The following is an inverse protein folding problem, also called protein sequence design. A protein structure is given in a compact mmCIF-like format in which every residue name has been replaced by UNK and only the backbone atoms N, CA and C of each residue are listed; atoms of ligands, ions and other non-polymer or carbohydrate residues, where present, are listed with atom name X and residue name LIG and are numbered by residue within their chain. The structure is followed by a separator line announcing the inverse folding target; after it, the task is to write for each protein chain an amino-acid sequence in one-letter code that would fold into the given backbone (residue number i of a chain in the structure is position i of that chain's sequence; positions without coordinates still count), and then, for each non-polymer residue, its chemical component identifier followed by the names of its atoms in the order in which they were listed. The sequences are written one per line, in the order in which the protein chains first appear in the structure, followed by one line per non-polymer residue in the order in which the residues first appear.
data_IF_946959431552
#
_entry.id   IF_946959431552
#
_cell.length_a   1.000
_cell.length_b   1.000
_cell.length_c   1.000
_cell.angle_alpha   90.00
_cell.angle_beta   90.00
_cell.angle_gamma   90.00
#
_symmetry.space_group_name_H-M   'P 1'
#
loop_
_entity.id
_entity.type
_entity.pdbx_description
1 polymer ?
#
# COMPACT_ATOMS: atom_id res chain seq x y z
N UNK A 1 11.59 -17.62 6.44
CA UNK A 1 10.53 -17.03 5.20
C UNK A 1 9.82 -15.88 5.72
N UNK A 2 10.20 -15.14 5.07
CA UNK A 2 9.48 -13.64 4.70
C UNK A 2 7.96 -13.86 4.10
N UNK A 3 6.82 -13.43 4.88
CA UNK A 3 5.35 -12.91 4.33
C UNK A 3 5.50 -11.49 3.71
N UNK A 4 5.13 -11.20 1.96
CA UNK A 4 5.22 -10.05 1.80
C UNK A 4 4.07 -9.72 1.64
N UNK A 5 3.24 -8.10 2.31
CA UNK A 5 2.09 -7.19 1.85
C UNK A 5 2.61 -6.21 1.19
N UNK A 6 1.74 -6.74 0.02
CA UNK A 6 1.81 -5.12 -0.62
C UNK A 6 0.52 -4.50 -0.98
N UNK A 7 1.13 -3.01 -0.68
CA UNK A 7 -0.10 -1.92 0.16
C UNK A 7 -0.47 -1.38 -1.16
N UNK A 8 -1.31 -1.21 -2.12
CA UNK A 8 -1.60 0.19 -3.09
C UNK A 8 -2.27 1.34 -2.68
N UNK A 9 -1.74 2.27 -2.42
CA UNK A 9 -2.21 3.61 -2.07
C UNK A 9 -2.05 4.50 -3.14
N UNK A 10 -3.28 5.96 -2.76
CA UNK A 10 -3.20 6.92 -2.95
C UNK A 10 -2.62 8.07 -1.94
N UNK A 11 -2.26 8.55 -2.01
CA UNK A 11 -1.66 9.76 -1.15
C UNK A 11 -3.23 10.91 -0.67
N UNK A 12 -3.71 11.02 -1.57
CA UNK A 12 -5.38 11.83 -1.55
C UNK A 12 -6.89 10.84 -1.04
N UNK A 13 -6.31 9.26 -0.69
CA UNK A 13 -7.46 8.59 -0.19
C UNK A 13 -7.13 8.51 1.21
N UNK A 14 -8.43 8.77 1.39
CA UNK A 14 -9.09 9.00 2.95
C UNK A 14 -8.99 8.12 4.07
N UNK A 15 -9.64 6.84 3.19
CA UNK A 15 -9.18 5.56 3.26
C UNK A 15 -8.16 4.87 3.45
N UNK A 16 -7.18 5.14 2.72
CA UNK A 16 -5.67 5.22 2.49
C UNK A 16 -4.97 5.01 3.74
N UNK A 17 -5.25 6.32 4.59
CA UNK A 17 -4.48 6.46 5.56
C UNK A 17 -4.66 6.02 6.55
N UNK A 18 -6.35 5.95 6.94
CA UNK A 18 -7.01 4.79 8.01
C UNK A 18 -6.56 3.52 7.84
N UNK A 19 -6.25 3.18 6.55
CA UNK A 19 -5.69 1.60 5.80
C UNK A 19 -4.54 1.55 6.80
N UNK A 20 -3.51 2.02 6.41
CA UNK A 20 -2.27 2.39 7.19
C UNK A 20 -2.38 2.12 8.40
N UNK A 21 -2.80 3.20 9.29
CA UNK A 21 -2.77 3.16 10.95
C UNK A 21 -3.45 1.73 10.84
N UNK A 22 -4.61 1.27 10.44
CA UNK A 22 -5.23 0.03 10.87
C UNK A 22 -4.00 -1.48 10.77
N UNK A 23 -3.74 -1.25 9.67
CA UNK A 23 -2.19 -2.03 9.04
C UNK A 23 -1.01 -2.22 10.58
N UNK A 24 -0.66 -0.93 10.58
CA UNK A 24 0.21 -0.77 11.61
C UNK A 24 -0.35 -1.81 13.43
N UNK A 25 -1.43 -1.20 13.81
CA UNK A 25 -2.01 -1.89 14.56
C UNK A 25 -2.16 -3.47 14.67
N UNK A 26 -2.69 -4.01 13.35
CA UNK A 26 -2.85 -5.23 13.12
C UNK A 26 -1.36 -6.23 13.44
N UNK A 27 -0.31 -5.65 12.55
CA UNK A 27 0.90 -5.61 12.95
C UNK A 27 1.88 -5.36 14.19
N UNK A 28 1.40 -5.00 14.91
CA UNK A 28 1.62 -4.83 16.02
C UNK A 28 1.03 -5.69 16.94
N UNK A 29 -0.24 -6.64 16.70
CA UNK A 29 -0.91 -7.50 17.68
C UNK A 29 -0.20 -9.09 17.07
N UNK A 30 0.32 -8.81 15.55
CA UNK A 30 0.74 -10.43 15.06
C UNK A 30 1.72 -11.21 15.33
N UNK A 31 1.92 -12.00 15.97
CA UNK A 31 3.44 -12.76 16.93
C UNK A 31 4.53 -12.80 15.94
N UNK A 32 4.24 -13.06 14.42
CA UNK A 32 5.42 -13.18 13.04
C UNK A 32 5.34 -11.62 12.44
N UNK A 33 4.97 -10.70 12.72
CA UNK A 33 5.65 -9.33 12.36
C UNK A 33 6.95 -9.05 11.82
N UNK A 34 7.93 -9.46 12.56
CA UNK A 34 9.14 -9.02 12.38
C UNK A 34 9.41 -10.30 10.74
N UNK A 35 8.77 -11.32 10.67
CA UNK A 35 8.75 -11.47 8.96
C UNK A 35 7.58 -11.75 8.12
N UNK A 36 7.16 -9.92 8.46
CA UNK A 36 6.30 -9.47 7.58
C UNK A 36 6.78 -8.33 6.57
N UNK A 37 6.63 -8.13 5.29
CA UNK A 37 7.43 -6.97 4.85
C UNK A 37 5.98 -6.34 3.82
N UNK A 38 6.08 -5.30 4.69
CA UNK A 38 4.82 -4.36 3.77
C UNK A 38 6.35 -3.56 2.85
N UNK A 39 5.24 -3.59 1.80
CA UNK A 39 5.49 -3.03 0.16
C UNK A 39 4.46 -1.94 -0.10
N UNK A 40 4.51 -0.74 0.11
CA UNK A 40 3.65 0.30 -0.29
C UNK A 40 4.04 0.28 -1.73
N UNK A 41 2.71 0.79 -2.47
CA UNK A 41 3.03 0.62 -4.17
C UNK A 41 1.91 1.96 -4.67
N UNK A 42 1.82 2.02 -5.58
CA UNK A 42 1.77 3.70 -5.96
C UNK A 42 -0.37 3.51 -6.97
N UNK A 43 -1.30 3.87 -6.41
CA UNK A 43 -1.94 4.20 -7.10
C UNK A 43 -2.28 5.89 -7.65
N UNK A 44 -2.80 5.95 -8.78
CA UNK A 44 -3.31 7.59 -8.72
C UNK A 44 -4.89 7.41 -8.89
N UNK A 45 -5.49 7.87 -8.39
CA UNK A 45 -7.06 8.07 -8.26
C UNK A 45 -7.42 8.89 -9.26
N UNK A 46 -6.67 10.65 -9.45
CA UNK A 46 -7.13 11.47 -10.00
C UNK A 46 -5.93 11.86 -10.90
N UNK A 47 -4.99 11.14 -11.58
CA UNK A 47 -3.73 12.02 -12.23
C UNK A 47 -4.05 13.04 -12.94
N UNK A 48 -5.58 13.80 -13.30
CA UNK A 48 -5.36 14.29 -14.68
C UNK A 48 -6.06 15.65 -13.83
N UNK A 49 -6.18 16.03 -12.66
CA UNK A 49 -6.85 17.16 -11.59
C UNK A 49 -5.58 18.31 -12.15
N UNK A 50 -5.69 19.20 -11.84
CA UNK A 50 -5.09 20.44 -12.73
C UNK A 50 -3.73 20.67 -10.93
N UNK A 51 -2.37 20.67 -11.06
CA UNK A 51 -1.57 21.25 -9.91
C UNK A 51 -2.06 21.87 -9.03
N UNK A 52 -3.00 22.87 -9.72
CA UNK A 52 -3.22 24.22 -8.69
C UNK A 52 -4.34 23.53 -7.21
N UNK A 53 -4.67 22.54 -7.74
CA UNK A 53 -5.67 21.72 -6.53
C UNK A 53 -7.12 21.81 -7.51
N UNK A 54 -8.03 21.37 -6.63
CA UNK A 54 -9.20 21.32 -6.60
C UNK A 54 -10.19 21.06 -5.11
N UNK A 55 -11.16 21.94 -4.92
CA UNK A 55 -11.43 21.77 -3.78
C UNK A 55 -12.60 20.39 -3.47
N UNK A 56 -12.26 19.62 -2.30
CA UNK A 56 -13.62 18.60 -2.28
C UNK A 56 -15.07 18.60 -3.29
N UNK A 57 -15.23 19.86 -2.22
CA UNK A 57 -16.57 19.77 -2.79
C UNK A 57 -16.70 19.99 -4.38
N UNK A 58 -15.87 21.00 -5.41
CA UNK A 58 -15.79 20.83 -6.37
C UNK A 58 -15.63 19.33 -7.55
N UNK A 59 -14.55 18.43 -6.37
CA UNK A 59 -14.83 16.94 -6.90
C UNK A 59 -15.90 16.20 -6.94
N UNK A 60 -16.59 16.53 -5.82
CA UNK A 60 -17.80 15.69 -5.90
C UNK A 60 -18.95 16.44 -7.15
N UNK A 61 -18.65 17.98 -7.34
CA UNK A 61 -19.86 17.90 -8.83
C UNK A 61 -19.17 17.63 -9.91
N UNK A 62 -17.93 17.67 -9.99
CA UNK A 62 -17.49 16.96 -11.59
C UNK A 62 -17.55 15.36 -11.19
N UNK A 63 -17.85 14.39 -10.25
CA UNK A 63 -18.11 13.13 -9.89
C UNK A 63 -19.34 13.11 -9.82
N UNK A 64 -20.34 14.15 -9.84
CA UNK A 64 -21.79 13.58 -10.00
C UNK A 64 -22.24 13.22 -8.79
N UNK A 65 -21.97 13.26 -7.97
CA UNK A 65 -21.96 12.74 -6.30
C UNK A 65 -22.76 13.73 -5.99
N UNK A 66 -23.73 13.60 -5.09
CA UNK A 66 -24.01 14.76 -4.02
C UNK A 66 -23.63 15.02 -3.20
N UNK A 67 -23.65 16.49 -2.99
CA UNK A 67 -22.13 16.67 -1.70
C UNK A 67 -22.41 16.13 -0.30
N UNK A 68 -23.84 16.16 0.29
CA UNK A 68 -24.26 15.57 1.39
C UNK A 68 -24.05 14.44 1.50
N UNK A 69 -24.00 13.13 0.56
CA UNK A 69 -23.54 12.29 0.69
C UNK A 69 -22.06 11.89 0.83
N UNK A 70 -21.19 12.47 -0.66
CA UNK A 70 -19.68 12.91 -0.10
C UNK A 70 -19.09 13.46 1.44
N UNK A 71 -19.38 14.30 1.91
CA UNK A 71 -19.26 14.53 3.10
C UNK A 71 -19.67 13.88 4.47
N UNK A 72 -20.74 13.08 3.93
CA UNK A 72 -21.49 12.18 5.39
C UNK A 72 -20.26 10.76 5.09
N UNK A 73 -19.71 10.33 3.95
CA UNK A 73 -18.61 9.11 3.85
C UNK A 73 -17.49 10.15 4.27
N UNK A 74 -16.74 10.90 4.28
CA UNK A 74 -15.63 11.35 4.54
C UNK A 74 -16.01 11.95 6.40
N UNK A 75 -16.95 12.38 6.72
CA UNK A 75 -17.22 12.71 8.28
C UNK A 75 -17.10 11.19 8.76
N UNK A 76 -17.83 10.30 7.89
CA UNK A 76 -17.45 8.87 8.61
C UNK A 76 -16.38 8.60 9.41
N UNK A 77 -15.26 8.53 8.15
CA UNK A 77 -13.50 8.36 8.16
C UNK A 77 -13.03 9.00 9.13
N UNK A 78 -13.08 10.45 9.11
CA UNK A 78 -12.82 11.19 10.49
C UNK A 78 -12.93 10.32 11.91
N UNK A 79 -14.49 10.75 11.78
CA UNK A 79 -15.43 9.82 13.12
C UNK A 79 -14.22 8.39 13.87
N UNK A 80 -14.02 7.33 12.38
CA UNK A 80 -13.48 6.11 12.53
C UNK A 80 -11.93 6.35 13.10
N UNK A 81 -11.21 7.05 12.36
CA UNK A 81 -9.85 7.77 12.62
C UNK A 81 -9.88 8.13 13.95
N UNK A 82 -10.14 9.08 14.55
CA UNK A 82 -10.69 9.61 16.01
C UNK A 82 -10.61 8.37 16.91
N UNK A 83 -12.05 7.74 16.81
CA UNK A 83 -11.93 6.78 17.03
C UNK A 83 -11.00 5.46 17.63
N UNK A 84 -10.09 5.45 16.65
CA UNK A 84 -9.23 4.58 16.62
C UNK A 84 -7.68 5.40 17.38
N UNK A 85 -7.78 6.75 17.68
CA UNK A 85 -6.58 7.43 18.16
C UNK A 85 -6.18 8.17 16.99
N UNK A 86 -6.24 7.87 15.57
CA UNK A 86 -5.56 8.66 14.72
C UNK A 86 -6.11 10.06 14.69
N UNK A 87 -5.60 10.83 14.97
CA UNK A 87 -5.54 12.29 15.30
C UNK A 87 -4.53 12.99 15.49
N UNK A 88 -4.86 14.70 14.70
CA UNK A 88 -5.89 15.13 13.72
C UNK A 88 -5.52 13.85 12.69
N UNK A 89 -6.57 13.72 12.33
CA UNK A 89 -7.37 13.41 10.94
C UNK A 89 -8.68 14.09 10.17
N UNK A 90 -8.39 14.98 9.36
CA UNK A 90 -8.95 15.91 8.30
C UNK A 90 -9.50 15.12 6.87
N UNK A 91 -10.35 14.42 6.72
CA UNK A 91 -10.57 13.80 5.28
C UNK A 91 -11.79 14.75 4.78
N UNK A 92 -12.26 15.77 5.56
CA UNK A 92 -13.36 16.89 4.83
C UNK A 92 -12.26 18.23 4.23
N UNK A 93 -12.83 18.96 3.53
CA UNK A 93 -12.47 20.30 3.09
C UNK A 93 -11.14 20.35 2.55
N UNK A 94 -10.57 19.14 2.01
CA UNK A 94 -9.31 19.28 1.27
C UNK A 94 -9.27 19.79 -0.06
N UNK A 95 -7.92 20.40 -0.52
CA UNK A 95 -7.48 20.21 -1.70
C UNK A 95 -6.87 19.20 -2.16
N UNK A 96 -7.22 18.79 -3.33
CA UNK A 96 -6.76 17.49 -4.05
C UNK A 96 -5.53 18.08 -5.47
N UNK A 97 -4.77 17.26 -5.97
CA UNK A 97 -4.14 17.49 -6.90
C UNK A 97 -3.71 16.10 -7.43
N UNK A 98 -3.26 16.33 -8.69
CA UNK A 98 -2.33 15.22 -8.96
C UNK A 98 -1.18 14.48 -8.30
N UNK A 99 -1.03 13.17 -8.04
CA UNK A 99 0.03 12.60 -7.13
C UNK A 99 1.27 11.77 -7.86
N UNK A 100 1.76 12.19 -8.73
CA UNK A 100 2.44 11.65 -9.43
C UNK A 100 3.68 11.65 -9.07
N UNK A 101 4.10 13.38 -8.41
CA UNK A 101 5.34 13.68 -7.62
C UNK A 101 5.36 13.21 -6.42
N UNK A 102 4.54 13.10 -5.64
CA UNK A 102 4.42 12.23 -4.32
C UNK A 102 5.07 11.15 -4.30
N UNK A 103 3.91 10.25 -5.47
CA UNK A 103 4.41 8.71 -5.94
C UNK A 103 5.84 8.68 -6.23
N UNK A 104 6.44 9.27 -6.97
CA UNK A 104 8.00 9.45 -7.08
C UNK A 104 8.86 9.54 -6.64
N UNK A 105 8.23 10.20 -5.16
CA UNK A 105 9.03 10.63 -4.01
C UNK A 105 9.12 9.44 -3.27
N UNK A 106 7.70 9.00 -2.78
CA UNK A 106 7.48 7.90 -1.96
C UNK A 106 8.64 6.42 -2.30
N UNK A 107 8.46 6.43 -4.01
CA UNK A 107 9.45 5.71 -4.34
C UNK A 107 10.85 5.39 -4.25
N UNK A 108 11.16 7.26 -4.44
CA UNK A 108 12.44 7.33 -4.03
C UNK A 108 12.70 6.93 -2.66
N UNK A 109 11.99 7.69 -1.66
CA UNK A 109 11.92 7.16 0.16
C UNK A 109 12.51 5.58 0.51
N UNK A 110 11.53 4.79 -0.14
CA UNK A 110 11.16 3.58 -0.27
C UNK A 110 13.14 3.06 -1.02
N UNK A 111 13.44 3.35 -1.99
CA UNK A 111 14.60 3.35 -2.29
C UNK A 111 15.97 3.70 -0.72
N UNK A 112 15.42 4.87 -0.44
CA UNK A 112 15.90 5.03 0.69
C UNK A 112 16.40 4.49 1.57
N UNK A 113 15.37 3.64 2.23
CA UNK A 113 15.03 2.53 3.29
C UNK A 113 14.33 3.28 4.20
N UNK A 114 13.27 4.09 3.71
CA UNK A 114 12.28 4.98 4.37
C UNK A 114 11.32 5.01 3.64
N UNK A 115 10.79 4.34 3.01
CA UNK A 115 9.02 3.83 2.63
C UNK A 115 7.99 4.02 3.75
N UNK A 116 7.99 3.35 4.22
CA UNK A 116 7.20 3.14 5.63
C UNK A 116 6.69 4.48 6.73
N UNK A 117 8.22 4.62 6.58
CA UNK A 117 7.79 6.84 7.21
C UNK A 117 7.60 7.30 6.26
N UNK A 118 7.87 7.22 5.68
CA UNK A 118 7.46 8.22 4.38
C UNK A 118 6.32 8.38 4.25
N UNK A 119 5.55 7.18 4.02
CA UNK A 119 3.86 7.09 3.44
C UNK A 119 2.87 7.22 4.34
N UNK A 120 3.48 7.24 5.92
CA UNK A 120 2.96 7.85 7.29
C UNK A 120 3.15 8.94 7.14
N UNK A 121 4.30 10.10 7.12
CA UNK A 121 4.08 11.21 7.24
C UNK A 121 3.80 11.99 5.97
N UNK A 122 3.32 11.38 4.96
CA UNK A 122 2.88 11.75 3.57
C UNK A 122 1.11 12.01 4.08
N UNK A 123 0.46 11.10 4.50
CA UNK A 123 -0.56 10.59 5.24
C UNK A 123 -0.84 12.32 6.38
N UNK A 124 -0.16 11.80 6.82
CA UNK A 124 -0.15 13.01 7.95
C UNK A 124 -0.01 14.33 7.73
N UNK A 125 0.55 14.36 6.91
CA UNK A 125 1.04 16.23 6.16
C UNK A 125 -0.25 16.14 5.44
N UNK A 126 -1.29 15.36 4.57
CA UNK A 126 -2.59 15.57 3.68
C UNK A 126 -3.51 15.90 5.02
N UNK A 127 -3.81 14.54 5.62
CA UNK A 127 -4.99 14.96 6.45
C UNK A 127 -4.94 15.32 8.07
N UNK A 128 -3.23 15.17 8.39
CA UNK A 128 -3.27 15.69 9.71
C UNK A 128 -3.25 17.67 9.39
N UNK A 129 -2.59 18.15 8.52
CA UNK A 129 -2.22 19.70 7.91
C UNK A 129 -2.28 20.01 7.23
N UNK A 130 -3.32 19.70 6.41
CA UNK A 130 -3.83 19.92 5.36
C UNK A 130 -3.26 20.35 4.18
N UNK A 131 -1.97 20.18 3.70
CA UNK A 131 -1.06 20.43 3.19
C UNK A 131 -1.20 19.68 1.72
N UNK A 132 -0.84 20.63 0.55
CA UNK A 132 -0.68 20.49 -0.56
C UNK A 132 0.23 19.56 -1.15
N UNK A 133 0.28 18.63 -2.00
CA UNK A 133 1.78 17.98 -2.72
C UNK A 133 1.56 17.74 -3.75
N UNK A 134 0.86 18.83 -4.70
CA UNK A 134 1.06 18.78 -6.19
C UNK A 134 2.21 19.51 -6.97
N UNK A 135 3.14 20.24 -6.16
CA UNK A 135 4.51 20.96 -7.43
C UNK A 135 5.42 20.22 -6.71
N UNK A 136 6.33 20.25 -7.39
CA UNK A 136 7.50 19.69 -7.21
C UNK A 136 8.26 20.48 -5.79
N UNK A 137 7.94 21.84 -5.79
CA UNK A 137 8.27 22.64 -4.66
C UNK A 137 8.24 22.10 -3.26
N UNK A 138 6.61 21.86 -3.22
CA UNK A 138 6.26 21.23 -1.99
C UNK A 138 6.56 19.80 -1.84
N UNK A 139 6.47 19.09 -2.73
CA UNK A 139 6.85 17.80 -2.60
C UNK A 139 8.54 17.83 -1.91
N UNK A 140 9.18 18.53 -2.61
CA UNK A 140 10.67 18.97 -1.84
C UNK A 140 10.72 19.21 -0.79
N UNK A 141 9.91 20.30 -0.86
CA UNK A 141 10.11 20.96 0.98
C UNK A 141 9.33 19.75 1.97
N UNK A 142 8.81 18.80 1.42
CA UNK A 142 8.07 17.65 2.12
C UNK A 142 9.65 16.17 2.25
N UNK A 143 9.73 16.40 1.61
CA UNK A 143 10.98 15.48 1.99
C UNK A 143 12.10 15.90 2.57
N UNK A 144 12.58 17.30 2.95
CA UNK A 144 13.24 18.10 3.43
C UNK A 144 12.85 17.57 4.73
N UNK A 145 12.08 17.76 4.92
CA UNK A 145 11.01 17.85 6.60
C UNK A 145 11.13 16.94 7.04
N UNK A 146 10.67 15.32 5.77
CA UNK A 146 11.06 14.48 6.30
C UNK A 146 12.71 14.05 6.88
N UNK A 147 13.51 14.74 6.37
CA UNK A 147 14.98 14.03 6.36
C UNK A 147 15.89 13.16 5.12
N UNK A 148 15.14 13.47 3.61
CA UNK A 148 15.75 13.21 2.86
C UNK A 148 16.48 14.18 2.15
N UNK A 149 17.35 13.71 1.61
CA UNK A 149 18.40 14.89 1.06
C UNK A 149 17.45 15.57 -0.37
N UNK A 150 17.48 16.62 -0.15
CA UNK A 150 16.13 17.53 -1.09
C UNK A 150 17.04 17.91 -2.43
N UNK A 151 18.28 17.70 -2.78
CA UNK A 151 19.26 18.02 -3.99
C UNK A 151 18.83 16.54 -4.65
N UNK A 152 18.95 15.32 -3.96
CA UNK A 152 19.12 14.19 -4.81
C UNK A 152 17.37 14.03 -4.68
N UNK A 153 16.61 14.25 -3.75
CA UNK A 153 14.92 14.19 -4.33
C UNK A 153 14.85 14.95 -5.40
N UNK A 154 15.39 16.23 -5.75
CA UNK A 154 14.95 16.81 -6.89
C UNK A 154 16.00 15.99 -8.17
N UNK A 155 17.12 15.52 -8.05
CA UNK A 155 17.76 14.92 -9.09
C UNK A 155 16.57 13.58 -9.34
N UNK A 156 16.38 12.88 -8.47
CA UNK A 156 14.98 11.87 -9.13
C UNK A 156 13.75 12.23 -9.45
N UNK A 157 13.77 13.46 -8.96
CA UNK A 157 11.87 13.87 -9.60
C UNK A 157 12.41 14.17 -11.17
N UNK A 158 13.48 15.00 -11.49
CA UNK A 158 13.94 15.67 -12.92
C UNK A 158 14.50 14.86 -13.87
N UNK A 159 15.17 13.66 -13.35
CA UNK A 159 15.15 12.63 -14.15
C UNK A 159 14.29 11.28 -14.15
N UNK A 160 12.82 11.83 -13.52
CA UNK A 160 12.02 11.02 -13.79
C UNK A 160 12.06 9.34 -13.26
N UNK A 161 13.26 9.01 -12.34
CA UNK A 161 13.51 7.61 -12.23
C UNK A 161 12.81 6.70 -12.04
N UNK A 162 11.86 7.39 -11.34
CA UNK A 162 10.47 6.60 -10.55
C UNK A 162 9.08 6.35 -11.45
N UNK A 163 9.47 7.33 -12.21
CA UNK A 163 8.04 7.15 -13.52
C UNK A 163 7.46 5.90 -13.53
N UNK A 164 8.60 5.14 -14.36
CA UNK A 164 7.99 3.86 -15.15
C UNK A 164 7.35 3.17 -13.92
N UNK A 165 8.01 2.62 -12.44
CA UNK A 165 7.69 2.48 -11.29
C UNK A 165 6.32 2.27 -10.74
N UNK A 166 5.93 4.03 -11.03
CA UNK A 166 4.60 4.26 -10.23
C UNK A 166 3.47 4.07 -11.23
N UNK A 167 4.03 3.71 -12.57
CA UNK A 167 2.62 3.20 -13.40
C UNK A 167 2.92 1.95 -14.19
N UNK A 168 4.18 1.02 -13.42
CA UNK A 168 4.01 -0.10 -13.27
C UNK A 168 3.25 -0.79 -12.06
N UNK A 169 2.87 -0.01 -11.28
CA UNK A 169 2.54 -0.34 -9.81
C UNK A 169 0.90 0.12 -9.86
N UNK A 170 0.36 0.80 -11.20
CA UNK A 170 -0.83 0.80 -11.12
C UNK A 170 -1.07 0.23 -12.59
N UNK A 171 -0.78 -0.46 -13.40
CA UNK A 171 -1.02 -1.45 -14.15
C UNK A 171 -0.95 -2.79 -13.48
N UNK A 172 -0.21 -2.97 -12.31
CA UNK A 172 0.01 -4.07 -11.70
C UNK A 172 -1.47 -4.38 -10.92
N UNK A 173 -1.47 -3.23 -9.87
CA UNK A 173 -2.95 -3.11 -9.34
C UNK A 173 -4.13 -3.81 -10.23
N UNK A 174 -4.33 -2.98 -11.53
CA UNK A 174 -5.58 -3.47 -12.52
C UNK A 174 -5.33 -5.27 -12.62
N UNK A 175 -4.01 -5.49 -12.83
CA UNK A 175 -3.98 -6.75 -13.50
C UNK A 175 -4.16 -7.74 -12.02
N UNK A 176 -4.30 -7.03 -10.74
CA UNK A 176 -4.39 -8.20 -9.90
C UNK A 176 -6.10 -7.69 -9.50
N UNK A 177 -6.81 -7.00 -10.73
CA UNK A 177 -8.48 -7.17 -10.06
C UNK A 177 -8.71 -5.54 -9.40
N UNK A 178 -7.57 -4.89 -8.75
CA UNK A 178 -8.23 -3.64 -8.51
C UNK A 178 -8.82 -2.34 -9.53
N UNK A 179 -9.59 -2.20 -8.69
CA UNK A 179 -10.64 -0.75 -9.75
C UNK A 179 -10.68 0.24 -8.45
N UNK A 180 -9.32 0.27 -7.49
CA UNK A 180 -9.16 1.88 -6.81
C UNK A 180 -8.50 1.21 -5.65
N UNK A 181 -8.51 2.44 -4.35
CA UNK A 181 -7.60 2.61 -3.43
C UNK A 181 -8.57 2.46 -1.90
N UNK A 182 -8.05 1.70 -1.24
CA UNK A 182 -6.67 1.25 -0.85
C UNK A 182 -7.36 -0.74 -1.23
N UNK A 183 -5.49 -1.13 -1.79
CA UNK A 183 -5.80 -2.64 -2.04
C UNK A 183 -4.23 -3.34 -1.66
N UNK A 184 -4.88 -4.36 -0.50
CA UNK A 184 -3.88 -5.53 -0.44
C UNK A 184 -3.87 -6.58 -0.56
N UNK A 185 -3.01 -6.86 -1.21
CA UNK A 185 -2.28 -8.28 -1.31
C UNK A 185 -1.02 -8.70 0.02
N UNK A 186 -1.63 -10.18 0.14
CA UNK A 186 -1.15 -10.83 1.39
C UNK A 186 -0.61 -11.97 0.32
N UNK A 187 0.87 -11.88 0.22
CA UNK A 187 1.88 -12.68 -0.53
C UNK A 187 1.53 -13.19 -1.77
N UNK A 188 1.15 -12.90 -2.42
CA UNK A 188 0.37 -12.88 -4.15
C UNK A 188 -0.76 -14.09 -3.76
N UNK A 189 -1.44 -14.36 -2.45
CA UNK A 189 -2.27 -15.73 -2.67
C UNK A 189 -4.08 -14.59 -2.16
N UNK A 190 -3.82 -13.62 -1.29
CA UNK A 190 -5.19 -13.12 -0.96
C UNK A 190 -5.21 -11.65 -1.37
N UNK A 191 -6.21 -11.27 -1.74
CA UNK A 191 -6.39 -9.74 -1.82
C UNK A 191 -7.46 -9.03 -0.81
N UNK A 192 -7.30 -7.73 -0.32
CA UNK A 192 -8.10 -7.20 0.44
C UNK A 192 -8.52 -5.76 -0.58
N UNK A 193 -9.42 -5.65 -0.94
CA UNK A 193 -10.13 -4.47 -2.04
C UNK A 193 -10.70 -3.55 -0.89
N UNK A 194 -10.43 -2.46 -0.60
CA UNK A 194 -10.71 -1.41 0.45
C UNK A 194 -10.57 -1.34 1.90
N UNK A 195 -10.97 -0.54 3.14
CA UNK A 195 -10.68 -0.35 3.93
C UNK A 195 -11.07 -1.52 4.97
N UNK A 196 -10.71 -2.13 5.38
CA UNK A 196 -11.39 -3.08 6.53
C UNK A 196 -11.28 -2.35 8.17
N UNK A 197 -11.41 -3.05 9.07
CA UNK A 197 -11.27 -3.24 10.63
C UNK A 197 -9.86 -3.86 10.90
N UNK A 198 -8.91 -3.30 12.08
CA UNK A 198 -7.98 -3.85 12.23
C UNK A 198 -8.21 -5.29 12.57
N UNK A 199 -8.86 -5.89 13.29
CA UNK A 199 -9.25 -7.09 13.86
C UNK A 199 -9.72 -8.00 12.14
N UNK A 200 -10.27 -7.51 11.25
CA UNK A 200 -10.48 -8.30 10.02
C UNK A 200 -9.24 -8.11 9.05
N UNK A 201 -8.12 -7.27 9.06
CA UNK A 201 -6.78 -7.34 8.53
C UNK A 201 -5.82 -8.27 9.38
N UNK A 202 -6.09 -8.46 11.06
CA UNK A 202 -5.24 -8.80 11.68
C UNK A 202 -5.79 -11.11 11.41
N UNK A 203 -7.02 -10.81 11.28
CA UNK A 203 -7.58 -12.31 10.86
C UNK A 203 -6.94 -12.62 9.64
N UNK A 204 -6.59 -11.82 8.22
CA UNK A 204 -6.49 -11.80 7.08
C UNK A 204 -5.18 -12.63 7.33
N UNK A 205 -4.06 -11.68 7.70
CA UNK A 205 -2.81 -11.56 8.01
C UNK A 205 -2.40 -13.01 8.44
N UNK A 206 -3.23 -13.61 10.08
CA UNK A 206 -2.93 -14.76 10.29
C UNK A 206 -3.36 -15.99 9.48
N UNK A 207 -4.18 -15.90 8.44
CA UNK A 207 -4.88 -16.74 7.42
C UNK A 207 -3.70 -16.68 6.51
N UNK A 208 -3.40 -15.90 6.25
CA UNK A 208 -2.32 -16.18 4.71
C UNK A 208 -0.64 -16.39 5.36
N UNK A 209 -0.57 -16.10 6.92
CA UNK A 209 0.89 -16.70 7.09
C UNK A 209 0.69 -18.28 7.66
N UNK A 210 -0.77 -18.51 8.06
CA UNK A 210 -0.45 -20.38 8.93
C UNK A 210 -0.87 -20.86 7.64
N UNK A 211 -1.20 -20.61 6.24
CA UNK A 211 -1.61 -21.01 5.10
C UNK A 211 0.30 -21.56 4.13
N UNK A 212 0.75 -20.25 4.20
CA UNK A 212 2.36 -20.07 3.71
C UNK A 212 2.86 -21.05 4.20
N UNK A 213 2.55 -20.99 5.79
CA UNK A 213 3.56 -21.98 6.85
C UNK A 213 2.83 -22.90 7.52
N UNK A 214 2.09 -23.57 6.51
CA UNK A 214 1.75 -24.95 6.17
C UNK A 214 2.60 -26.17 6.60
N UNK A 215 2.43 -27.27 7.08
CA UNK A 215 3.51 -28.30 6.57
C UNK A 215 2.81 -28.57 5.17
N UNK A 216 3.75 -29.20 4.63
CA UNK A 216 3.66 -30.31 3.12
C UNK A 216 2.90 -31.13 3.76
N UNK A 217 1.60 -31.05 2.75
CA UNK A 217 1.04 -32.57 2.84
C UNK A 217 1.95 -33.36 2.07
N UNK A 218 2.19 -34.78 3.19
CA UNK A 218 2.91 -35.58 2.28
C UNK A 218 2.60 -36.20 0.95
N UNK A 219 2.80 -36.33 0.00
CA UNK A 219 2.67 -36.95 -1.03
C UNK A 219 2.54 -38.51 -1.28
N UNK A 220 1.72 -38.93 -2.07
CA UNK A 220 1.26 -40.37 -2.08
C UNK A 220 2.15 -40.88 -2.98
N UNK A 221 3.00 -41.77 -3.23
CA UNK A 221 3.58 -42.39 -4.49
C UNK A 221 2.76 -43.41 -5.21
N UNK A 222 2.83 -42.55 -6.65
CA UNK A 222 1.87 -42.99 -7.58
C UNK A 222 2.63 -44.19 -8.13
N UNK A 223 3.89 -44.26 -8.16
CA UNK A 223 4.84 -45.33 -8.76
C UNK A 223 5.55 -46.11 -7.77
N UNK A 224 6.48 -47.15 -7.81
CA UNK A 224 7.46 -47.86 -6.76
C UNK A 224 9.06 -47.04 -6.84
N UNK A 225 9.67 -47.41 -6.21
CA UNK A 225 11.02 -46.56 -6.33
C UNK A 225 11.87 -47.06 -7.66
N UNK A 226 11.69 -47.85 -8.24
CA UNK A 226 12.32 -48.28 -9.61
C UNK A 226 12.90 -47.29 -9.93
N UNK A 227 14.09 -47.11 -10.32
CA UNK A 227 14.94 -46.27 -11.66
C UNK A 227 14.87 -44.86 -10.52
N UNK A 228 15.10 -44.81 -9.09
CA UNK A 228 15.61 -43.30 -8.44
C UNK A 228 16.71 -43.87 -8.15
N UNK A 229 17.60 -42.52 -8.17
CA UNK A 229 18.56 -42.53 -7.79
C UNK A 229 18.99 -41.93 -6.20
N UNK A 230 19.45 -42.42 -5.26
CA UNK A 230 19.75 -42.85 -4.16
C UNK A 230 20.78 -41.81 -3.96
N UNK A 231 21.28 -41.27 -2.57
CA UNK A 231 22.90 -41.14 -2.27
C UNK A 231 24.00 -41.91 -1.73
N UNK A 232 23.39 -43.46 -2.05
CA UNK A 232 24.16 -44.88 -1.61
C UNK A 232 24.05 -45.33 -2.96
N UNK A 233 23.28 -45.32 -4.26
CA UNK A 233 23.12 -46.07 -5.34
C UNK A 233 21.69 -45.65 -5.76
N UNK A 234 21.64 -46.07 -7.12
CA UNK A 234 20.94 -46.56 -7.73
C UNK A 234 20.13 -47.33 -8.49
N UNK A 235 18.45 -47.84 -7.81
CA UNK A 235 17.96 -48.58 -7.57
C UNK A 235 17.27 -48.86 -9.48
N UNK A 236 18.06 -50.19 -9.95
CA UNK A 236 17.42 -50.86 -11.39
C UNK A 236 16.15 -51.61 -11.29
N UNK A 237 15.16 -51.42 -12.58
CA UNK A 237 13.88 -51.53 -11.93
C UNK A 237 13.67 -53.17 -12.32
N UNK A 238 13.43 -54.17 -11.16
CA UNK A 238 13.44 -55.20 -11.32
C UNK A 238 14.20 -55.80 -10.55
N UNK A 239 14.71 -55.71 -9.57
CA UNK A 239 16.01 -56.45 -8.51
C UNK A 239 15.10 -57.18 -7.47
N UNK A 240 13.88 -57.45 -7.75
CA UNK A 240 12.64 -57.99 -6.10
C UNK A 240 13.00 -58.92 -6.53
#
# INVERSE_FOLDING_TARGET
MYMKIEFWSDVICPYCGLMEHRLKRALERFPHAAHVRVVHRSIQLHPDLPRTGVTQRRLFDLAGMPRATGERTLRAIETAAHAEGLTPYHALDRTLGPTDLAHQLLAYATEQGRGDEAWSAIFRAHFGQARNLWTANEVLDFAAEIGLDRAEAEQALRSRRFLAQVTDDQREAERLGSRGAPFLVLDRTYAIPGAVDTDDLLAAITRAWREKNADPVPLTALADEDGICAPDGCAVPGDA
#
